data_IF_514991062525
#
_entry.id   IF_514991062525
#
_cell.length_a   1.000
_cell.length_b   1.000
_cell.length_c   1.000
_cell.angle_alpha   90.00
_cell.angle_beta   90.00
_cell.angle_gamma   90.00
#
_symmetry.space_group_name_H-M   'P 1'
#
loop_
_entity.id
_entity.type
_entity.pdbx_description
1 polymer ?
#
# COMPACT_ATOMS: atom_id res chain seq x y z
N UNK A 1 -69.13 -34.96 40.60
CA UNK A 1 -69.89 -33.57 39.88
C UNK A 1 -69.66 -33.12 39.06
N UNK A 2 -69.79 -32.61 38.05
CA UNK A 2 -69.06 -31.77 36.50
C UNK A 2 -67.86 -30.91 37.00
N UNK A 3 -67.20 -30.82 35.93
CA UNK A 3 -67.57 -30.89 34.42
C UNK A 3 -65.61 -30.16 33.57
N UNK A 4 -66.26 -30.86 32.37
CA UNK A 4 -65.55 -30.40 31.48
C UNK A 4 -64.00 -29.68 31.03
N UNK A 5 -63.29 -30.31 30.52
CA UNK A 5 -63.58 -30.48 28.68
C UNK A 5 -61.92 -30.70 28.12
N UNK A 6 -61.79 -31.88 27.60
CA UNK A 6 -61.64 -31.53 25.93
C UNK A 6 -60.59 -30.63 25.44
N UNK A 7 -59.64 -30.88 24.52
CA UNK A 7 -59.24 -31.88 23.90
C UNK A 7 -58.22 -31.48 22.68
N UNK A 8 -57.81 -32.59 22.50
CA UNK A 8 -56.77 -32.28 21.01
C UNK A 8 -55.30 -32.07 21.49
N UNK A 9 -54.50 -33.34 21.27
CA UNK A 9 -53.88 -34.24 19.96
C UNK A 9 -53.15 -33.62 18.61
N UNK A 10 -52.45 -33.63 18.24
CA UNK A 10 -51.97 -33.63 17.29
C UNK A 10 -50.73 -32.16 16.71
N UNK A 11 -49.26 -32.25 16.54
CA UNK A 11 -48.81 -32.17 15.24
C UNK A 11 -47.65 -32.03 15.64
N UNK A 12 -46.96 -33.10 15.28
CA UNK A 12 -45.36 -33.29 15.25
C UNK A 12 -45.15 -32.68 13.95
N UNK A 13 -44.19 -31.55 13.99
CA UNK A 13 -43.00 -31.31 13.41
C UNK A 13 -42.23 -30.13 13.65
N UNK A 14 -40.98 -30.08 13.61
CA UNK A 14 -40.08 -28.99 13.32
C UNK A 14 -39.74 -27.80 13.81
N UNK A 15 -38.60 -27.93 14.40
CA UNK A 15 -37.61 -26.64 15.29
C UNK A 15 -37.27 -26.69 16.35
N UNK A 16 -36.52 -27.56 16.85
CA UNK A 16 -35.68 -27.60 18.01
C UNK A 16 -35.27 -26.33 18.91
N UNK A 17 -36.16 -25.74 19.84
CA UNK A 17 -35.48 -24.66 20.45
C UNK A 17 -34.06 -24.75 21.00
N UNK A 18 -33.74 -23.94 21.17
CA UNK A 18 -32.89 -23.50 21.80
C UNK A 18 -33.34 -22.57 22.97
N UNK A 19 -32.65 -22.56 24.53
CA UNK A 19 -32.85 -21.92 25.68
C UNK A 19 -32.84 -23.00 26.81
N UNK A 20 -31.62 -22.94 28.10
CA UNK A 20 -32.03 -23.34 29.29
C UNK A 20 -31.25 -24.29 29.39
N UNK A 21 -29.83 -23.62 29.57
CA UNK A 21 -28.58 -24.18 30.84
C UNK A 21 -27.75 -23.66 30.78
N UNK A 22 -28.15 -22.29 31.37
CA UNK A 22 -27.39 -20.78 31.98
C UNK A 22 -27.05 -21.24 33.49
N UNK A 23 -26.14 -21.35 33.97
CA UNK A 23 -25.35 -21.18 35.06
C UNK A 23 -25.87 -22.88 35.82
N UNK A 24 -24.42 -23.63 35.74
CA UNK A 24 -23.19 -24.22 36.86
C UNK A 24 -22.38 -24.68 36.15
N UNK A 25 -20.78 -24.10 36.21
CA UNK A 25 -19.60 -24.91 36.19
C UNK A 25 -18.71 -23.59 36.47
N UNK A 26 -18.46 -22.40 37.10
CA UNK A 26 -17.45 -21.84 37.71
C UNK A 26 -17.13 -22.84 38.49
N UNK A 27 -15.59 -23.71 37.97
CA UNK A 27 -15.01 -24.06 38.93
C UNK A 27 -14.34 -25.79 38.07
N UNK A 28 -13.27 -25.43 37.91
CA UNK A 28 -12.09 -26.29 36.73
C UNK A 28 -12.69 -26.07 35.64
N UNK A 29 -10.97 -25.84 35.44
CA UNK A 29 -10.64 -25.89 33.97
C UNK A 29 -9.50 -24.89 34.20
N UNK A 30 -8.37 -24.91 34.77
CA UNK A 30 -6.60 -24.57 34.96
C UNK A 30 -6.20 -25.31 34.65
N UNK A 31 -5.93 -25.69 32.82
CA UNK A 31 -5.42 -26.56 32.47
C UNK A 31 -5.71 -27.02 31.35
N UNK A 32 -6.31 -26.29 30.05
CA UNK A 32 -6.31 -26.67 28.87
C UNK A 32 -6.43 -25.31 27.86
N UNK A 33 -5.18 -24.88 27.67
CA UNK A 33 -4.64 -23.82 26.28
C UNK A 33 -5.32 -24.40 25.21
N UNK A 34 -6.64 -23.43 25.50
CA UNK A 34 -6.97 -23.59 24.15
C UNK A 34 -7.31 -22.16 22.75
N UNK A 35 -6.31 -22.47 22.18
CA UNK A 35 -5.93 -21.50 21.25
C UNK A 35 -7.62 -20.57 20.64
N UNK A 36 -7.18 -18.75 20.77
CA UNK A 36 -8.24 -17.70 19.98
C UNK A 36 -7.11 -16.79 19.45
N UNK A 37 -7.38 -17.36 18.54
CA UNK A 37 -7.22 -16.62 16.99
C UNK A 37 -8.57 -15.83 17.04
N UNK A 38 -7.76 -14.28 17.35
CA UNK A 38 -8.70 -13.37 17.73
C UNK A 38 -7.96 -12.04 17.83
N UNK A 39 -7.09 -11.61 16.58
CA UNK A 39 -6.33 -10.29 16.08
C UNK A 39 -5.52 -10.17 15.44
N UNK A 40 -6.17 -10.08 14.45
CA UNK A 40 -5.56 -9.56 12.86
C UNK A 40 -5.02 -8.36 12.94
N UNK A 41 -3.20 -8.63 13.62
CA UNK A 41 -2.66 -7.41 13.39
C UNK A 41 -2.35 -7.12 12.28
N UNK A 42 -2.76 -5.55 12.33
CA UNK A 42 -2.09 -4.76 11.30
C UNK A 42 -0.79 -4.32 10.91
N UNK A 43 -0.22 -5.34 9.54
CA UNK A 43 1.10 -4.87 9.04
C UNK A 43 1.04 -4.68 7.84
N UNK A 44 2.05 -4.00 7.45
CA UNK A 44 2.41 -3.16 6.13
C UNK A 44 2.79 -3.82 5.55
N UNK A 45 2.46 -4.58 4.22
CA UNK A 45 3.62 -5.06 3.37
C UNK A 45 4.36 -3.75 2.40
N UNK A 46 5.32 -4.56 2.04
CA UNK A 46 6.36 -3.61 0.98
C UNK A 46 7.56 -4.84 0.57
N UNK A 47 8.36 -4.08 -0.61
CA UNK A 47 9.58 -4.35 -1.46
C UNK A 47 9.19 -5.78 -1.79
N UNK A 48 7.73 -6.29 -2.44
CA UNK A 48 7.60 -7.21 -2.82
C UNK A 48 7.40 -8.51 -1.82
N UNK A 49 7.05 -8.05 -0.42
CA UNK A 49 7.08 -8.92 1.06
C UNK A 49 5.61 -8.81 0.83
N UNK A 50 4.56 -9.89 1.51
CA UNK A 50 3.29 -9.94 2.12
C UNK A 50 3.47 -10.06 3.87
N UNK A 51 3.09 -8.78 4.17
CA UNK A 51 2.97 -9.67 5.88
C UNK A 51 1.29 -10.64 5.90
N UNK A 52 1.54 -11.56 6.19
CA UNK A 52 0.81 -12.37 6.58
C UNK A 52 -0.29 -12.19 7.99
N UNK A 53 0.52 -12.09 8.66
CA UNK A 53 0.18 -12.32 10.26
C UNK A 53 1.28 -11.82 11.03
N UNK A 54 1.00 -11.17 12.56
CA UNK A 54 1.86 -11.23 13.20
C UNK A 54 1.52 -12.13 14.43
N UNK A 55 2.19 -12.39 15.91
CA UNK A 55 1.74 -13.32 17.04
C UNK A 55 3.01 -12.59 17.87
N UNK A 56 2.22 -12.33 19.59
CA UNK A 56 2.87 -11.89 20.15
C UNK A 56 2.49 -12.90 21.25
N UNK A 57 3.83 -13.59 21.23
CA UNK A 57 3.82 -14.68 23.02
C UNK A 57 4.64 -13.49 23.61
N UNK A 58 4.24 -14.79 25.01
CA UNK A 58 5.17 -13.96 26.76
C UNK A 58 6.24 -14.00 26.27
N UNK A 59 7.30 -14.72 25.63
CA UNK A 59 8.50 -14.56 25.54
C UNK A 59 9.14 -13.93 23.81
N UNK A 60 8.50 -14.34 23.01
CA UNK A 60 8.49 -13.59 21.48
C UNK A 60 7.64 -12.90 20.62
N UNK A 61 7.69 -12.09 19.85
CA UNK A 61 7.39 -11.40 18.60
C UNK A 61 7.55 -12.18 17.28
N UNK A 62 6.48 -12.72 16.92
CA UNK A 62 6.75 -13.32 15.78
C UNK A 62 6.13 -12.80 14.08
N UNK A 63 6.51 -12.34 12.91
CA UNK A 63 6.29 -12.14 12.20
C UNK A 63 5.97 -13.05 10.87
N UNK A 64 5.08 -12.85 10.35
CA UNK A 64 4.92 -13.84 8.99
C UNK A 64 4.84 -13.54 7.94
N UNK A 65 5.67 -13.59 6.98
CA UNK A 65 5.73 -12.49 5.40
C UNK A 65 5.75 -13.96 4.19
N UNK A 66 5.25 -13.17 3.29
CA UNK A 66 5.49 -14.36 2.23
C UNK A 66 6.08 -13.23 1.00
N UNK A 67 7.32 -14.16 0.63
CA UNK A 67 7.97 -13.62 -0.68
C UNK A 67 7.34 -13.53 -1.91
N UNK A 68 7.24 -12.66 -2.85
CA UNK A 68 6.35 -12.37 -4.11
C UNK A 68 7.20 -11.51 -4.73
N UNK A 69 8.59 -12.07 -4.50
CA UNK A 69 9.35 -10.95 -5.84
C UNK A 69 9.68 -12.13 -7.21
N UNK A 70 9.15 -12.86 -7.60
CA UNK A 70 9.00 -13.78 -8.34
C UNK A 70 10.77 -14.55 -8.71
N UNK A 71 11.12 -14.53 -7.31
CA UNK A 71 12.59 -15.25 -7.49
C UNK A 71 12.93 -15.40 -5.96
N UNK A 72 13.61 -16.60 -5.89
CA UNK A 72 14.28 -16.97 -4.49
C UNK A 72 15.15 -15.80 -3.92
N UNK A 73 15.25 -15.80 -2.66
CA UNK A 73 15.81 -14.85 -1.58
C UNK A 73 16.32 -15.25 -0.57
N UNK A 74 17.33 -15.16 0.51
CA UNK A 74 18.03 -15.02 1.52
C UNK A 74 17.67 -14.04 2.30
N UNK A 75 17.21 -14.46 3.47
CA UNK A 75 16.65 -13.10 4.34
C UNK A 75 18.02 -13.11 5.70
N UNK A 76 17.72 -11.78 5.87
CA UNK A 76 19.17 -11.30 7.01
C UNK A 76 19.16 -10.21 7.79
N UNK A 77 19.57 -9.77 8.76
CA UNK A 77 19.87 -8.18 9.31
C UNK A 77 18.39 -8.06 9.68
N UNK A 78 18.02 -8.94 10.55
CA UNK A 78 16.57 -8.62 10.97
C UNK A 78 16.51 -7.54 12.17
N UNK A 79 15.60 -6.73 12.53
CA UNK A 79 15.79 -6.21 13.78
C UNK A 79 14.26 -5.36 13.73
N UNK A 80 13.73 -5.20 14.63
CA UNK A 80 12.04 -4.62 15.05
C UNK A 80 12.44 -3.35 16.01
N UNK A 81 11.98 -2.27 16.07
CA UNK A 81 12.39 -0.81 16.95
C UNK A 81 10.89 -0.51 17.27
N UNK A 82 10.75 -0.62 18.81
CA UNK A 82 9.71 -0.02 19.46
C UNK A 82 9.24 1.56 19.13
N UNK A 83 8.08 1.95 18.64
CA UNK A 83 8.21 3.40 17.76
C UNK A 83 7.93 4.22 19.36
N UNK A 84 7.68 4.01 20.28
CA UNK A 84 7.03 5.03 21.33
C UNK A 84 8.36 5.00 22.41
N UNK A 85 9.71 4.27 22.22
CA UNK A 85 10.79 4.26 22.89
C UNK A 85 12.16 4.40 22.00
N UNK A 86 11.58 4.10 20.89
CA UNK A 86 13.16 4.07 19.78
C UNK A 86 13.91 2.94 20.20
N UNK A 87 13.49 1.44 21.35
CA UNK A 87 14.22 0.60 21.59
C UNK A 87 14.41 -0.52 20.37
N UNK A 88 15.57 -0.73 20.61
CA UNK A 88 15.88 -1.70 18.75
C UNK A 88 15.99 -3.20 19.73
N UNK A 89 15.28 -4.19 19.43
CA UNK A 89 15.10 -5.51 19.70
C UNK A 89 16.01 -6.31 18.14
N UNK A 90 16.82 -7.13 18.18
CA UNK A 90 17.09 -8.28 17.48
C UNK A 90 16.16 -9.27 17.04
N UNK A 91 16.08 -9.75 15.94
CA UNK A 91 15.24 -10.71 15.40
C UNK A 91 16.10 -11.58 14.67
N UNK A 92 15.95 -12.78 14.91
CA UNK A 92 16.00 -13.95 14.41
C UNK A 92 15.50 -14.35 12.91
N UNK A 93 15.62 -14.59 12.23
CA UNK A 93 15.26 -14.82 10.81
C UNK A 93 15.59 -16.07 9.88
N UNK A 94 14.75 -16.37 9.25
CA UNK A 94 14.83 -18.53 8.22
C UNK A 94 15.90 -18.85 8.28
N UNK A 95 16.33 -19.73 8.27
CA UNK A 95 18.25 -20.11 7.87
C UNK A 95 17.40 -20.72 6.41
N UNK A 96 18.69 -20.19 5.02
CA UNK A 96 17.93 -20.97 4.18
C UNK A 96 17.66 -19.75 2.84
N UNK A 97 17.08 -20.00 1.87
CA UNK A 97 16.23 -19.53 0.61
C UNK A 97 15.07 -19.74 1.30
N UNK A 98 14.08 -18.79 1.31
CA UNK A 98 12.82 -18.13 0.93
C UNK A 98 12.27 -18.15 -0.25
N UNK A 99 11.53 -19.58 -0.96
CA UNK A 99 11.17 -19.59 -2.09
C UNK A 99 9.97 -18.55 -2.60
N UNK A 100 10.03 -18.46 -4.24
CA UNK A 100 8.75 -17.53 -4.74
C UNK A 100 7.54 -17.66 -4.37
N UNK A 101 6.73 -17.34 -3.68
CA UNK A 101 5.58 -16.99 -3.29
C UNK A 101 5.20 -18.34 -1.60
N UNK A 102 6.42 -18.44 -1.29
CA UNK A 102 6.72 -19.41 -0.24
C UNK A 102 6.62 -18.19 1.29
N UNK A 103 5.95 -18.61 2.39
CA UNK A 103 5.94 -17.74 3.60
C UNK A 103 6.98 -18.02 4.75
N UNK A 104 8.05 -17.19 5.33
CA UNK A 104 8.52 -17.29 6.24
C UNK A 104 8.27 -16.72 7.59
N UNK A 105 8.91 -16.64 8.65
CA UNK A 105 8.84 -16.06 9.87
C UNK A 105 10.18 -15.40 10.34
N UNK A 106 10.07 -14.07 10.70
CA UNK A 106 10.69 -13.47 11.93
C UNK A 106 10.49 -13.66 13.20
N UNK A 107 11.29 -14.06 14.00
CA UNK A 107 10.66 -13.90 15.49
C UNK A 107 11.80 -12.94 16.42
N UNK A 108 11.38 -12.03 16.88
CA UNK A 108 11.87 -10.66 17.60
C UNK A 108 11.71 -11.04 19.19
N UNK A 109 12.63 -10.77 20.14
CA UNK A 109 12.41 -10.92 21.51
C UNK A 109 11.28 -9.99 21.92
N UNK A 110 10.72 -9.95 23.24
CA UNK A 110 9.99 -9.44 23.39
C UNK A 110 10.15 -8.15 24.51
N UNK A 111 11.52 -8.14 24.74
CA UNK A 111 12.54 -7.31 25.72
C UNK A 111 12.23 -5.59 25.37
N UNK A 112 11.14 -5.41 26.41
CA UNK A 112 10.63 -3.86 25.74
C UNK A 112 8.91 -3.68 25.76
N UNK A 113 8.43 -4.83 25.23
CA UNK A 113 7.00 -4.96 24.68
C UNK A 113 6.40 -5.64 26.39
N UNK A 114 5.46 -4.58 26.37
CA UNK A 114 4.29 -5.34 27.82
C UNK A 114 3.26 -5.85 26.96
N UNK A 115 3.16 -7.02 27.17
CA UNK A 115 2.11 -8.01 26.72
C UNK A 115 0.82 -6.79 27.09
N UNK A 116 -0.47 -6.66 25.70
CA UNK A 116 -1.38 -6.08 25.66
C UNK A 116 -1.28 -4.42 25.86
N UNK A 117 -0.18 -4.50 25.62
CA UNK A 117 0.11 -2.91 25.51
C UNK A 117 0.22 -2.72 23.62
N UNK A 118 -0.29 -1.26 23.36
CA UNK A 118 -0.77 -0.35 21.98
C UNK A 118 0.83 -0.49 21.51
N UNK A 119 1.62 -1.07 20.81
CA UNK A 119 3.09 -0.58 20.32
C UNK A 119 3.29 -1.12 18.63
N UNK A 120 3.26 -0.05 18.13
CA UNK A 120 3.39 0.29 16.25
C UNK A 120 5.48 -0.17 16.36
N UNK A 121 5.36 -0.83 15.61
CA UNK A 121 6.91 -2.07 15.70
C UNK A 121 7.53 -1.60 14.18
N UNK A 122 8.68 -0.81 13.64
CA UNK A 122 9.18 -0.94 12.73
C UNK A 122 10.22 -2.15 12.38
N UNK A 123 9.69 -3.36 11.94
CA UNK A 123 10.78 -4.36 11.29
C UNK A 123 10.82 -4.18 9.89
N UNK A 124 12.41 -4.14 10.62
CA UNK A 124 13.33 -3.73 9.05
C UNK A 124 14.42 -4.97 8.71
N UNK A 125 14.33 -5.79 7.89
CA UNK A 125 14.76 -6.96 7.25
C UNK A 125 15.78 -6.62 6.07
N UNK A 126 16.86 -7.34 6.01
CA UNK A 126 17.34 -7.51 4.07
C UNK A 126 17.20 -8.45 3.66
N UNK A 127 17.10 -8.56 2.61
CA UNK A 127 17.19 -9.42 1.55
C UNK A 127 17.84 -9.72 0.20
N UNK A 128 18.38 -10.93 -0.20
CA UNK A 128 19.76 -11.40 -1.29
C UNK A 128 19.04 -12.09 -2.24
N UNK A 129 19.25 -11.83 -3.61
CA UNK A 129 18.62 -13.23 -4.61
C UNK A 129 19.84 -14.10 -4.14
N UNK A 130 18.86 -15.56 -4.02
CA UNK A 130 19.66 -16.71 -4.09
C UNK A 130 21.04 -16.99 -4.69
N UNK A 131 20.56 -16.78 -5.84
CA UNK A 131 21.65 -16.94 -7.46
C UNK A 131 22.48 -16.18 -7.19
N UNK A 132 22.71 -15.23 -6.69
CA UNK A 132 23.93 -13.94 -6.73
C UNK A 132 25.16 -14.33 -5.67
N UNK A 133 26.15 -14.02 -6.46
CA UNK A 133 27.47 -13.81 -5.47
C UNK A 133 27.64 -12.50 -5.18
N UNK A 134 26.91 -11.12 -5.53
CA UNK A 134 26.67 -9.84 -5.35
C UNK A 134 26.52 -10.05 -4.20
N UNK A 135 26.39 -9.29 -2.64
CA UNK A 135 25.95 -8.91 -1.78
C UNK A 135 25.53 -7.39 -1.08
N UNK A 136 24.60 -7.29 -2.53
CA UNK A 136 23.97 -6.11 -2.12
C UNK A 136 22.55 -6.34 -1.61
N UNK A 137 22.21 -6.28 -0.38
CA UNK A 137 21.03 -6.21 0.70
C UNK A 137 20.51 -5.21 0.36
N UNK A 138 19.03 -5.47 0.13
CA UNK A 138 17.87 -4.17 0.32
C UNK A 138 16.91 -4.36 1.31
N UNK A 139 17.02 -3.23 1.99
CA UNK A 139 16.06 -3.40 3.55
C UNK A 139 14.63 -3.40 2.84
N UNK A 140 13.90 -3.68 3.73
CA UNK A 140 12.75 -3.96 3.67
C UNK A 140 11.91 -3.73 4.70
N UNK A 141 10.91 -2.54 4.94
CA UNK A 141 10.43 -1.99 6.25
C UNK A 141 9.16 -2.55 6.40
N UNK A 142 8.93 -2.62 7.88
CA UNK A 142 7.40 -3.09 7.70
C UNK A 142 6.88 -2.57 8.91
N UNK A 143 5.68 -1.82 9.08
CA UNK A 143 5.42 -1.30 9.97
C UNK A 143 4.08 -2.21 10.44
N UNK A 144 4.54 -2.60 11.55
CA UNK A 144 3.67 -3.69 12.70
C UNK A 144 2.69 -2.92 13.53
N UNK A 145 1.69 -3.05 13.79
CA UNK A 145 0.79 -2.72 14.96
C UNK A 145 -0.17 -3.64 15.68
N UNK A 146 0.32 -4.18 16.85
CA UNK A 146 0.09 -5.55 17.70
C UNK A 146 -1.29 -4.53 18.00
N UNK A 147 -2.39 -5.43 18.01
CA UNK A 147 -3.48 -5.51 18.56
C UNK A 147 -3.91 -6.54 18.64
N UNK A 148 -3.65 -7.28 20.43
CA UNK A 148 -4.47 -8.23 20.69
C UNK A 148 -6.11 -7.69 21.48
N UNK A 149 -6.99 -8.30 21.02
CA UNK A 149 -8.43 -7.92 21.48
C UNK A 149 -8.54 -9.57 22.38
N UNK A 150 -8.62 -8.50 23.82
CA UNK A 150 -9.25 -9.64 24.62
C UNK A 150 -10.37 -9.99 24.71
N UNK A 151 -11.12 -11.09 24.55
CA UNK A 151 -12.14 -11.71 25.31
C UNK A 151 -13.32 -10.10 25.83
N UNK A 152 -12.35 -9.61 26.51
CA UNK A 152 -13.22 -8.78 27.55
C UNK A 152 -14.07 -7.18 26.37
N UNK A 153 -12.50 -6.93 25.75
CA UNK A 153 -12.62 -6.06 25.10
C UNK A 153 -13.81 -5.93 23.70
N UNK A 154 -13.87 -7.38 23.54
CA UNK A 154 -15.00 -7.27 22.84
C UNK A 154 -16.23 -7.19 22.82
N UNK A 155 -16.77 -7.62 24.20
CA UNK A 155 -17.98 -7.61 24.88
C UNK A 155 -18.26 -6.12 25.50
N UNK A 156 -16.82 -4.82 25.89
CA UNK A 156 -17.52 -3.51 25.97
C UNK A 156 -17.58 -2.73 25.12
N UNK A 157 -16.92 -3.35 23.63
CA UNK A 157 -16.90 -2.33 22.51
C UNK A 157 -18.62 -2.39 22.09
N UNK A 158 -19.06 -3.06 22.30
CA UNK A 158 -20.83 -3.35 21.99
C UNK A 158 -20.81 -4.03 20.19
N UNK A 159 -19.82 -5.43 20.71
CA UNK A 159 -20.50 -6.08 18.91
C UNK A 159 -21.34 -7.02 19.26
N UNK A 160 -22.63 -6.73 18.77
CA UNK A 160 -23.26 -7.70 17.51
C UNK A 160 -24.05 -6.84 16.77
N UNK A 161 -23.11 -6.85 15.81
CA UNK A 161 -24.09 -6.37 14.43
C UNK A 161 -22.88 -7.41 13.33
N UNK A 162 -23.95 -8.20 12.74
CA UNK A 162 -23.93 -8.65 11.35
C UNK A 162 -22.33 -9.29 10.83
N UNK A 163 -22.30 -10.07 10.59
CA UNK A 163 -21.56 -10.68 9.39
C UNK A 163 -21.82 -11.06 8.13
N UNK A 164 -22.00 -10.28 7.83
CA UNK A 164 -21.84 -10.11 5.94
C UNK A 164 -21.74 -9.17 5.17
N UNK A 165 -20.85 -9.03 4.38
CA UNK A 165 -19.96 -8.56 3.63
C UNK A 165 -19.32 -7.28 3.96
N UNK A 166 -18.12 -6.99 3.99
CA UNK A 166 -17.58 -5.47 3.55
C UNK A 166 -15.99 -5.93 3.86
N UNK A 167 -15.41 -5.23 3.02
CA UNK A 167 -14.03 -4.98 2.93
C UNK A 167 -13.92 -4.11 4.56
N UNK A 168 -12.99 -4.19 5.20
CA UNK A 168 -12.23 -3.58 6.26
C UNK A 168 -11.30 -2.29 6.33
N UNK A 169 -12.42 -1.04 5.50
CA UNK A 169 -11.49 -0.16 5.73
C UNK A 169 -10.41 0.34 6.75
N UNK A 170 -9.14 -0.11 6.68
CA UNK A 170 -8.34 0.64 7.47
C UNK A 170 -7.97 1.53 6.71
N UNK A 171 -8.59 2.85 8.21
CA UNK A 171 -7.60 4.28 7.21
C UNK A 171 -6.48 3.62 7.65
N UNK A 172 -5.37 4.46 6.44
CA UNK A 172 -4.16 5.09 6.49
C UNK A 172 -3.66 6.44 7.04
N UNK A 173 -3.06 6.94 8.31
CA UNK A 173 -2.69 8.10 8.69
C UNK A 173 -1.27 8.63 8.24
N UNK A 174 -0.79 8.28 7.75
CA UNK A 174 0.28 8.30 7.42
C UNK A 174 0.98 8.31 5.93
N UNK A 175 1.76 9.45 5.36
CA UNK A 175 2.50 8.72 4.09
C UNK A 175 3.90 8.20 4.04
N UNK A 176 4.60 7.57 3.72
CA UNK A 176 6.10 6.78 3.84
C UNK A 176 6.85 6.66 2.60
N UNK A 177 7.73 7.35 2.93
CA UNK A 177 8.83 7.78 1.94
C UNK A 177 10.04 6.98 2.05
N UNK A 178 10.89 6.49 0.97
CA UNK A 178 12.51 6.51 1.63
C UNK A 178 13.13 6.91 0.21
N UNK A 179 13.98 7.63 0.97
CA UNK A 179 15.07 8.38 0.51
C UNK A 179 16.53 7.61 0.19
N UNK A 180 17.22 8.12 -0.83
CA UNK A 180 18.56 7.22 -0.74
C UNK A 180 19.28 8.63 -0.69
N UNK A 181 20.15 9.19 0.00
CA UNK A 181 21.25 9.84 -0.09
C UNK A 181 22.12 9.75 -1.37
N UNK A 182 22.88 9.06 -1.86
CA UNK A 182 23.78 8.46 -2.89
C UNK A 182 23.14 9.23 -4.29
N UNK A 183 21.46 9.26 -4.22
CA UNK A 183 21.03 10.69 -5.44
C UNK A 183 20.79 12.05 -4.98
N UNK A 184 21.13 12.22 -3.92
CA UNK A 184 20.89 13.67 -3.34
C UNK A 184 20.80 13.59 -1.44
N UNK A 185 21.87 14.16 -1.04
CA UNK A 185 21.83 14.30 0.67
C UNK A 185 20.44 15.35 1.25
N UNK A 186 19.92 16.33 0.14
CA UNK A 186 19.28 17.07 0.76
C UNK A 186 17.88 16.89 0.04
N UNK A 187 16.67 17.06 0.78
CA UNK A 187 15.19 17.28 0.65
C UNK A 187 14.53 17.86 0.77
N UNK A 188 13.61 18.77 0.03
CA UNK A 188 12.47 19.32 0.24
C UNK A 188 11.07 19.03 -0.25
N UNK A 189 9.96 19.19 0.69
CA UNK A 189 8.54 18.56 0.73
C UNK A 189 7.91 19.76 0.54
N UNK A 190 7.22 20.36 -0.78
CA UNK A 190 6.17 21.54 -1.05
C UNK A 190 5.26 20.41 -0.71
N UNK A 191 4.42 21.02 0.58
CA UNK A 191 2.84 20.92 0.58
C UNK A 191 2.02 21.94 0.29
N UNK A 192 1.05 21.09 -0.43
CA UNK A 192 -0.04 21.92 -1.02
C UNK A 192 -1.30 22.43 0.16
N UNK A 193 -1.67 23.64 0.25
CA UNK A 193 -2.97 24.10 1.39
C UNK A 193 -1.96 24.08 2.83
N UNK A 194 -3.28 23.97 3.59
CA UNK A 194 -2.76 25.08 5.31
C UNK A 194 -3.06 23.99 6.32
N UNK A 195 -2.72 22.69 5.95
CA UNK A 195 -2.79 21.35 7.09
C UNK A 195 -1.54 21.75 8.17
N UNK A 196 -1.56 21.06 9.51
CA UNK A 196 -0.50 21.08 10.13
C UNK A 196 -0.08 19.45 10.24
N UNK A 197 1.23 19.71 9.65
CA UNK A 197 2.06 18.34 9.43
C UNK A 197 3.28 18.10 10.04
N UNK A 198 3.43 16.73 10.43
CA UNK A 198 5.18 16.34 10.61
C UNK A 198 5.38 15.66 9.90
N UNK A 199 6.89 15.79 10.12
CA UNK A 199 7.53 15.21 9.04
C UNK A 199 8.59 14.39 9.85
N UNK A 200 8.45 12.67 10.60
CA UNK A 200 9.64 12.44 10.73
C UNK A 200 10.58 12.22 9.15
N UNK A 201 11.99 12.61 9.05
CA UNK A 201 13.17 12.55 8.48
C UNK A 201 13.77 10.93 8.04
N UNK A 202 13.55 10.12 9.37
CA UNK A 202 14.14 8.77 9.39
C UNK A 202 15.25 8.76 10.09
N UNK A 203 15.96 9.58 10.62
CA UNK A 203 17.66 9.91 11.15
C UNK A 203 17.20 10.39 12.47
N UNK A 204 16.54 10.66 13.08
CA UNK A 204 16.37 11.11 14.18
C UNK A 204 16.13 12.48 14.37
N UNK A 205 15.67 13.40 13.54
CA UNK A 205 15.09 14.37 13.20
C UNK A 205 14.05 14.32 12.77
N UNK A 206 13.55 15.20 12.97
CA UNK A 206 11.88 15.73 12.85
C UNK A 206 11.70 16.98 12.14
N UNK A 207 10.65 17.36 11.88
CA UNK A 207 10.15 18.84 11.09
C UNK A 207 8.57 18.98 11.15
N UNK A 208 8.75 20.08 11.42
CA UNK A 208 6.85 20.79 11.21
C UNK A 208 6.33 21.74 11.14
N UNK A 209 5.72 21.36 10.61
CA UNK A 209 4.75 23.06 9.75
C UNK A 209 3.43 23.25 9.87
N UNK A 210 3.46 24.10 10.14
CA UNK A 210 1.92 24.88 10.22
C UNK A 210 1.46 25.52 8.91
N UNK A 211 0.31 25.45 8.21
CA UNK A 211 -0.41 26.62 7.28
C UNK A 211 0.27 26.44 5.85
N UNK A 212 0.85 27.23 5.56
CA UNK A 212 1.70 27.51 4.13
C UNK A 212 2.95 26.85 3.99
N UNK A 213 4.06 26.50 3.04
CA UNK A 213 5.54 26.25 2.82
C UNK A 213 5.62 25.12 2.71
N UNK A 214 7.21 24.73 2.82
CA UNK A 214 7.81 23.70 2.31
C UNK A 214 8.34 22.66 3.91
N UNK A 215 9.08 21.98 3.96
CA UNK A 215 9.92 21.31 4.82
C UNK A 215 11.03 21.11 4.00
N UNK A 216 12.08 21.03 4.52
CA UNK A 216 13.45 20.86 4.36
C UNK A 216 14.18 20.07 5.46
N UNK A 217 15.11 19.23 4.49
CA UNK A 217 16.15 18.50 5.87
C UNK A 217 17.26 18.12 4.74
N UNK A 218 18.46 18.04 5.60
CA UNK A 218 19.71 17.52 4.51
C UNK A 218 20.17 15.99 5.74
N UNK A 219 20.44 15.26 5.60
CA UNK A 219 20.96 13.95 6.30
C UNK A 219 22.24 14.12 5.92
N UNK A 220 22.98 14.01 7.05
CA UNK A 220 24.38 14.58 7.79
C UNK A 220 24.88 13.09 7.25
N UNK A 221 24.93 11.91 6.78
CA UNK A 221 25.62 10.43 6.52
C UNK A 221 25.08 9.77 5.45
N UNK A 222 25.36 8.97 4.58
CA UNK A 222 25.25 8.40 3.28
C UNK A 222 24.37 7.30 4.05
N UNK A 223 23.42 6.73 3.45
CA UNK A 223 22.42 5.98 3.93
C UNK A 223 21.11 6.11 3.41
N UNK A 224 19.92 5.11 3.35
CA UNK A 224 18.49 5.14 2.82
C UNK A 224 18.06 5.13 4.39
N UNK A 225 16.79 6.37 3.70
CA UNK A 225 15.95 6.62 5.18
C UNK A 225 14.36 6.57 4.81
N UNK A 226 13.74 5.96 5.89
CA UNK A 226 12.49 5.91 5.65
C UNK A 226 11.79 7.09 6.47
N UNK A 227 11.51 7.87 5.59
CA UNK A 227 10.87 9.52 6.49
C UNK A 227 9.38 9.23 6.34
N UNK A 228 8.23 9.86 7.18
CA UNK A 228 7.23 9.37 7.57
C UNK A 228 6.23 10.76 7.71
N UNK A 229 5.42 11.42 7.20
CA UNK A 229 4.59 12.19 6.58
C UNK A 229 3.48 11.62 7.75
N UNK A 230 2.59 12.67 8.61
CA UNK A 230 1.72 12.45 9.39
C UNK A 230 1.04 14.11 9.11
N UNK A 231 0.00 13.51 10.06
CA UNK A 231 -0.52 15.14 10.04
C UNK A 231 -2.40 15.36 8.91
N UNK A 232 -3.14 16.63 8.80
CA UNK A 232 -3.74 16.73 8.29
C UNK A 232 -3.54 17.15 6.53
N UNK A 233 -3.63 15.88 5.59
CA UNK A 233 -3.55 15.73 4.45
C UNK A 233 -4.20 16.13 3.43
N UNK A 234 -6.26 16.43 4.23
CA UNK A 234 -7.04 16.39 3.90
C UNK A 234 -7.24 17.35 2.33
N UNK A 235 -8.21 16.87 1.89
CA UNK A 235 -8.09 17.85 0.44
C UNK A 235 -6.64 18.51 -0.41
N UNK A 236 -6.10 17.57 -0.24
CA UNK A 236 -4.51 18.24 -0.55
C UNK A 236 -3.36 16.98 -1.24
N UNK A 237 -2.44 17.27 -2.11
CA UNK A 237 -1.46 16.62 -2.06
C UNK A 237 0.23 16.94 -1.59
N UNK A 238 1.11 16.65 -1.59
CA UNK A 238 2.44 16.90 -1.41
C UNK A 238 3.21 16.94 -2.36
N UNK A 239 3.97 17.53 -2.62
CA UNK A 239 5.52 17.57 -4.05
C UNK A 239 6.81 17.23 -3.31
N UNK A 240 7.34 16.45 -3.87
CA UNK A 240 8.93 16.52 -3.56
C UNK A 240 9.61 17.24 -4.40
N UNK A 241 10.09 18.52 -4.28
CA UNK A 241 10.08 19.70 -5.04
C UNK A 241 11.77 19.92 -4.92
N UNK A 242 12.38 19.26 -3.72
CA UNK A 242 13.94 19.24 -4.03
C UNK A 242 14.68 17.78 -3.33
N UNK A 243 15.50 17.36 -4.05
CA UNK A 243 16.31 16.15 -4.07
C UNK A 243 15.09 14.93 -4.54
N UNK A 244 14.24 15.20 -5.36
CA UNK A 244 13.78 14.78 -5.86
C UNK A 244 14.25 12.83 -6.68
N UNK A 245 15.12 13.39 -6.90
CA UNK A 245 16.08 12.10 -7.59
C UNK A 245 16.44 11.01 -6.53
N UNK A 246 16.41 11.09 -5.55
CA UNK A 246 16.77 10.67 -3.89
C UNK A 246 15.62 9.58 -3.36
N UNK A 247 14.32 10.03 -3.64
CA UNK A 247 12.95 9.59 -3.70
C UNK A 247 13.19 8.19 -4.32
N UNK A 248 13.30 6.90 -3.69
CA UNK A 248 13.18 5.35 -4.45
C UNK A 248 11.80 4.74 -4.22
N UNK A 249 11.36 4.58 -3.32
CA UNK A 249 10.14 4.01 -3.26
C UNK A 249 9.28 4.75 -2.26
N UNK A 250 8.17 4.66 -1.70
CA UNK A 250 6.37 4.60 -0.91
C UNK A 250 5.98 3.38 -0.78
N UNK A 251 6.05 3.61 0.27
CA UNK A 251 5.35 2.09 1.28
C UNK A 251 4.12 2.58 1.61
N UNK A 252 3.75 3.24 1.98
CA UNK A 252 2.52 3.54 2.60
C UNK A 252 1.79 4.96 1.89
N UNK A 253 0.64 5.24 2.13
CA UNK A 253 -0.70 6.38 1.80
C UNK A 253 -1.00 6.63 2.78
N UNK A 254 -1.03 8.31 2.97
CA UNK A 254 -2.34 8.42 3.43
C UNK A 254 -3.52 8.78 2.85
N UNK A 255 -4.71 8.21 3.34
CA UNK A 255 -5.86 8.16 2.86
C UNK A 255 -6.86 9.46 2.44
N UNK A 256 -6.71 10.54 3.19
CA UNK A 256 -6.85 11.42 3.06
C UNK A 256 -5.87 12.35 1.61
N UNK A 257 -4.78 12.04 1.17
CA UNK A 257 -4.69 12.42 -0.35
C UNK A 257 -5.71 12.39 -1.33
N UNK A 258 -6.44 13.51 -1.76
CA UNK A 258 -7.08 13.54 -2.72
C UNK A 258 -6.16 14.36 -4.49
N UNK A 259 -5.41 14.41 -4.32
CA UNK A 259 -4.67 15.31 -5.29
C UNK A 259 -3.20 14.54 -5.19
N UNK A 260 -3.00 13.66 -6.52
CA UNK A 260 -1.47 13.23 -6.77
C UNK A 260 -0.49 13.95 -7.45
N UNK A 261 -0.79 15.18 -8.28
CA UNK A 261 -0.12 16.24 -9.46
C UNK A 261 0.64 16.36 -9.07
N UNK A 262 2.32 15.85 -10.33
CA UNK A 262 3.31 16.02 -9.68
C UNK A 262 4.07 16.14 -8.39
N UNK A 263 3.63 14.81 -8.30
CA UNK A 263 4.17 13.89 -6.43
C UNK A 263 5.17 13.63 -6.84
N UNK A 264 5.72 12.89 -7.72
CA UNK A 264 7.12 12.35 -7.88
C UNK A 264 7.94 12.90 -8.74
N UNK A 265 7.30 13.91 -9.68
CA UNK A 265 7.97 14.42 -10.74
C UNK A 265 9.01 15.20 -10.61
N UNK A 266 10.39 15.01 -11.30
CA UNK A 266 10.63 13.96 -11.87
C UNK A 266 11.99 12.63 -10.92
N UNK A 267 10.97 11.67 -9.74
CA UNK A 267 11.43 10.78 -9.59
C UNK A 267 12.54 9.58 -10.46
N UNK A 268 13.16 10.09 -11.02
CA UNK A 268 14.50 9.52 -11.83
C UNK A 268 14.61 8.03 -11.30
N UNK A 269 14.33 7.84 -9.89
CA UNK A 269 14.96 6.79 -9.43
C UNK A 269 14.10 5.75 -8.45
N UNK A 270 12.65 6.17 -8.81
CA UNK A 270 11.31 6.03 -7.87
C UNK A 270 11.49 4.15 -8.80
N UNK A 271 11.34 3.13 -7.72
CA UNK A 271 11.02 2.07 -8.27
C UNK A 271 9.84 1.30 -7.76
N UNK A 272 9.23 1.84 -6.35
CA UNK A 272 7.66 1.20 -6.10
C UNK A 272 7.19 2.61 -5.38
N UNK A 273 5.49 2.18 -5.56
CA UNK A 273 4.53 2.94 -4.67
C UNK A 273 3.94 1.44 -4.16
N UNK A 274 2.68 1.91 -3.22
CA UNK A 274 1.89 0.73 -3.06
C UNK A 274 0.77 0.39 -4.05
N UNK A 275 0.34 -0.52 -3.93
CA UNK A 275 -0.78 -1.46 -5.12
C UNK A 275 -1.99 -1.18 -4.89
N UNK A 276 -2.12 -0.05 -4.41
CA UNK A 276 -3.67 0.83 -4.05
C UNK A 276 -2.85 2.23 -4.35
N UNK A 277 -4.41 3.19 -4.32
CA UNK A 277 -4.66 4.51 -4.28
C UNK A 277 -4.90 4.55 -3.01
N UNK A 278 -5.32 6.03 -2.32
CA UNK A 278 -5.83 6.69 -1.80
C UNK A 278 -7.20 6.57 -2.12
N UNK A 279 -7.99 6.62 -0.98
CA UNK A 279 -9.77 6.20 -1.48
C UNK A 279 -10.02 7.53 -2.38
N UNK A 280 -9.68 8.68 -2.37
CA UNK A 280 -10.34 10.03 -2.76
C UNK A 280 -9.62 10.82 -4.05
N UNK A 281 -8.89 9.97 -4.42
CA UNK A 281 -7.83 10.56 -5.35
C UNK A 281 -8.60 10.87 -6.59
N UNK A 282 -8.60 11.99 -7.27
CA UNK A 282 -9.17 12.34 -8.53
C UNK A 282 -8.43 12.45 -9.65
N UNK A 283 -6.69 12.86 -9.66
CA UNK A 283 -6.41 13.32 -10.49
C UNK A 283 -4.62 12.58 -10.22
N UNK A 284 -3.91 12.03 -11.35
CA UNK A 284 -2.78 11.41 -11.02
C UNK A 284 -1.78 12.36 -12.11
N UNK A 285 -2.58 13.53 -12.32
CA UNK A 285 -1.72 14.52 -13.59
C UNK A 285 0.10 14.25 -13.28
N UNK A 286 1.02 14.19 -14.26
CA UNK A 286 2.29 14.39 -14.20
C UNK A 286 3.07 13.58 -12.76
N UNK A 287 2.38 12.30 -12.31
CA UNK A 287 2.57 12.11 -10.90
C UNK A 287 3.70 11.10 -10.70
N UNK A 288 4.16 10.09 -12.10
CA UNK A 288 5.49 9.78 -12.69
C UNK A 288 6.14 10.26 -13.64
N UNK A 289 5.97 11.96 -14.28
CA UNK A 289 5.95 11.97 -15.25
C UNK A 289 8.58 12.63 -14.65
N UNK A 290 8.84 11.80 -15.90
CA UNK A 290 10.11 11.75 -16.13
C UNK A 290 11.28 10.96 -14.72
N UNK A 291 9.90 9.50 -14.12
CA UNK A 291 10.41 8.85 -13.79
C UNK A 291 11.02 7.47 -14.36
N UNK A 292 12.32 7.91 -14.96
CA UNK A 292 12.66 6.65 -15.60
C UNK A 292 12.80 5.34 -15.65
N UNK A 293 13.20 4.82 -14.88
CA UNK A 293 13.53 3.43 -14.01
C UNK A 293 11.99 2.89 -13.26
N UNK A 294 11.03 3.58 -13.67
CA UNK A 294 9.77 3.19 -12.88
C UNK A 294 9.04 2.29 -13.20
N UNK A 295 8.86 0.83 -12.98
CA UNK A 295 7.95 -0.02 -13.93
C UNK A 295 7.13 -0.82 -13.26
N UNK A 296 6.81 -0.31 -12.08
CA UNK A 296 5.76 -1.48 -11.25
C UNK A 296 4.38 -1.59 -11.99
N UNK A 297 3.56 -2.97 -11.82
CA UNK A 297 2.62 -3.46 -12.06
C UNK A 297 1.57 -2.36 -10.88
N UNK A 298 0.78 -1.74 -11.67
CA UNK A 298 -0.50 -0.86 -11.01
C UNK A 298 -1.60 -1.05 -11.27
N UNK A 299 -1.95 -2.79 -11.55
CA UNK A 299 -3.29 -3.36 -11.64
C UNK A 299 -4.24 -3.59 -10.77
N UNK A 300 -3.58 -3.03 -9.70
CA UNK A 300 -4.12 -2.99 -7.86
C UNK A 300 -4.79 -1.90 -7.56
N UNK A 301 -4.79 -0.97 -8.86
CA UNK A 301 -4.97 0.81 -8.49
C UNK A 301 -6.42 0.79 -8.53
N UNK A 302 -7.46 1.17 -7.93
CA UNK A 302 -8.84 1.70 -7.80
C UNK A 302 -9.02 3.25 -8.80
N UNK A 303 -8.84 3.20 -10.23
CA UNK A 303 -9.00 4.23 -10.81
C UNK A 303 -10.10 4.75 -11.56
N UNK A 304 -12.08 4.35 -10.30
CA UNK A 304 -12.96 4.82 -11.04
C UNK A 304 -13.12 6.18 -10.47
N UNK A 305 -12.45 6.63 -9.73
CA UNK A 305 -12.71 8.09 -9.87
C UNK A 305 -11.96 9.07 -10.08
N UNK A 306 -11.19 8.60 -10.81
CA UNK A 306 -9.89 9.40 -11.54
C UNK A 306 -10.69 10.51 -12.76
N UNK A 307 -10.64 11.74 -13.00
CA UNK A 307 -10.96 12.65 -14.14
C UNK A 307 -9.50 12.54 -14.78
N UNK A 308 -8.71 12.54 -14.24
CA UNK A 308 -7.36 14.04 -15.10
C UNK A 308 -6.04 12.55 -14.79
N UNK A 309 -5.66 12.51 -16.10
CA UNK A 309 -4.34 10.97 -16.16
C UNK A 309 -3.36 11.78 -16.86
N UNK A 310 -3.38 13.32 -17.67
CA UNK A 310 -2.61 13.97 -18.02
C UNK A 310 -1.16 13.30 -17.75
N UNK A 311 -0.01 13.06 -18.42
CA UNK A 311 1.19 13.85 -18.54
C UNK A 311 1.59 12.48 -17.11
N UNK A 312 1.05 11.36 -17.02
CA UNK A 312 1.08 10.71 -15.75
C UNK A 312 2.36 10.10 -15.92
N UNK A 313 2.69 9.14 -17.02
CA UNK A 313 3.78 8.54 -17.55
C UNK A 313 4.73 9.36 -18.35
N UNK A 314 4.64 10.90 -18.54
CA UNK A 314 5.89 11.46 -19.87
C UNK A 314 6.75 11.43 -19.21
N UNK A 315 7.75 10.48 -20.13
CA UNK A 315 9.35 10.45 -19.99
C UNK A 315 9.40 9.37 -19.13
N UNK A 316 8.36 8.51 -18.44
CA UNK A 316 8.64 7.66 -17.97
C UNK A 316 9.14 6.34 -19.11
N UNK A 317 10.88 6.56 -18.92
CA UNK A 317 11.27 5.69 -20.28
C UNK A 317 11.21 4.29 -20.03
N UNK A 318 10.96 3.69 -19.28
CA UNK A 318 11.38 2.28 -18.87
C UNK A 318 9.61 1.58 -18.65
N UNK A 319 8.57 2.54 -18.36
CA UNK A 319 7.30 2.26 -17.84
C UNK A 319 6.50 1.22 -18.58
N UNK A 320 6.56 -0.09 -18.10
CA UNK A 320 5.56 -1.14 -18.97
C UNK A 320 4.66 -1.91 -17.65
N UNK A 321 4.30 -0.97 -16.85
CA UNK A 321 3.79 -1.89 -15.85
C UNK A 321 2.14 -1.86 -16.16
N UNK A 322 1.59 -3.18 -15.89
CA UNK A 322 0.45 -3.45 -15.80
C UNK A 322 -0.32 -2.64 -15.25
N UNK A 323 -1.49 -1.96 -16.53
CA UNK A 323 -2.56 -1.05 -15.95
C UNK A 323 -3.76 -1.29 -17.18
N UNK A 324 -3.52 -2.70 -17.38
CA UNK A 324 -4.93 -3.08 -18.36
C UNK A 324 -6.38 -3.48 -17.41
N UNK A 325 -6.20 -3.20 -16.11
CA UNK A 325 -7.56 -3.35 -15.46
C UNK A 325 -8.10 -1.76 -14.97
N UNK A 326 -7.56 -0.94 -15.42
CA UNK A 326 -7.94 0.36 -14.86
C UNK A 326 -9.21 1.11 -15.49
N UNK A 327 -10.25 1.37 -14.71
CA UNK A 327 -11.54 1.89 -15.04
C UNK A 327 -11.04 3.32 -15.88
N UNK A 328 -11.38 3.74 -16.58
CA UNK A 328 -11.11 4.74 -17.41
C UNK A 328 -12.42 5.83 -17.34
N UNK A 329 -13.58 5.00 -17.11
CA UNK A 329 -15.18 5.86 -17.70
C UNK A 329 -15.11 7.29 -17.22
N UNK A 330 -14.71 7.72 -16.20
CA UNK A 330 -14.55 9.24 -15.76
C UNK A 330 -13.27 10.12 -16.17
N UNK A 331 -12.11 9.43 -16.96
CA UNK A 331 -11.33 10.00 -17.04
C UNK A 331 -11.66 11.30 -18.55
N UNK A 332 -11.38 12.08 -18.59
CA UNK A 332 -11.38 13.65 -19.32
C UNK A 332 -10.28 13.83 -20.16
N UNK A 333 -9.10 13.91 -19.51
CA UNK A 333 -7.55 13.71 -20.47
C UNK A 333 -6.78 13.24 -20.13
N UNK A 334 -6.01 12.94 -21.05
CA UNK A 334 -5.20 11.58 -21.34
C UNK A 334 -3.97 12.43 -22.34
N UNK A 335 -3.77 13.66 -22.37
CA UNK A 335 -2.80 14.45 -23.17
C UNK A 335 -1.37 13.62 -22.60
N UNK A 336 -0.83 13.82 -23.70
CA UNK A 336 1.00 13.43 -23.36
C UNK A 336 0.91 11.98 -22.09
N UNK A 337 -0.22 11.13 -22.01
CA UNK A 337 0.01 10.28 -20.71
C UNK A 337 1.41 9.32 -21.16
N UNK A 338 1.47 8.98 -22.32
CA UNK A 338 2.73 8.04 -22.63
C UNK A 338 3.58 8.62 -23.49
N UNK A 339 4.12 10.08 -23.54
CA UNK A 339 4.92 10.38 -24.65
C UNK A 339 6.25 10.30 -23.76
N UNK A 340 7.25 9.38 -24.63
CA UNK A 340 8.13 9.30 -24.47
C UNK A 340 8.73 8.32 -23.63
N UNK A 341 7.52 7.51 -23.19
CA UNK A 341 7.51 6.20 -22.62
C UNK A 341 8.04 5.06 -23.39
N UNK A 342 9.00 4.89 -23.66
CA UNK A 342 9.75 4.36 -24.96
C UNK A 342 9.56 2.93 -24.48
N UNK A 343 9.59 2.26 -23.37
CA UNK A 343 8.92 0.67 -23.84
C UNK A 343 7.94 0.07 -23.37
N UNK A 344 6.80 1.38 -23.20
CA UNK A 344 5.33 0.81 -23.50
C UNK A 344 4.59 0.16 -24.39
N UNK A 345 4.36 -0.83 -23.97
CA UNK A 345 3.28 -1.75 -24.62
C UNK A 345 2.26 -2.36 -23.89
N UNK A 346 1.59 -1.91 -23.17
CA UNK A 346 0.55 -2.65 -22.43
C UNK A 346 -0.91 -2.61 -23.34
N UNK A 347 -1.74 -3.26 -23.03
CA UNK A 347 -3.03 -4.19 -23.47
C UNK A 347 -4.01 -3.05 -22.93
N UNK A 348 -4.44 -1.79 -23.69
CA UNK A 348 -5.53 -1.17 -23.43
C UNK A 348 -6.94 -0.96 -24.01
N UNK A 349 -6.96 -2.17 -24.49
CA UNK A 349 -8.37 -2.70 -25.36
C UNK A 349 -9.57 -2.47 -24.44
N UNK A 350 -9.17 -2.65 -23.36
CA UNK A 350 -10.12 -2.93 -22.06
C UNK A 350 -10.78 -0.95 -21.69
N UNK A 351 -9.99 -0.42 -21.92
CA UNK A 351 -10.50 0.73 -21.26
C UNK A 351 -11.42 1.76 -22.40
N UNK A 352 -12.19 2.53 -21.18
CA UNK A 352 -13.45 3.13 -21.59
C UNK A 352 -13.34 4.64 -21.99
N UNK A 353 -13.17 4.99 -23.26
CA UNK A 353 -12.56 6.24 -23.63
C UNK A 353 -13.66 7.51 -23.89
N UNK A 354 -14.80 6.75 -23.45
CA UNK A 354 -16.39 7.84 -24.14
C UNK A 354 -16.29 9.25 -23.62
N UNK A 355 -15.71 8.99 -22.40
CA UNK A 355 -15.59 11.04 -21.83
C UNK A 355 -14.40 11.53 -22.36
N UNK A 356 -13.50 11.31 -22.84
CA UNK A 356 -12.15 11.78 -22.98
C UNK A 356 -11.89 12.84 -24.21
N UNK A 357 -11.36 13.98 -23.78
CA UNK A 357 -11.66 15.00 -24.91
C UNK A 357 -10.57 15.38 -25.30
N UNK A 358 -8.83 14.76 -24.80
CA UNK A 358 -8.06 15.51 -25.37
C UNK A 358 -7.01 14.23 -24.92
N UNK A 359 -6.45 13.67 -26.15
CA UNK A 359 -5.61 12.67 -26.44
C UNK A 359 -4.40 13.05 -26.97
N UNK A 360 -4.05 14.12 -27.12
CA UNK A 360 -2.66 14.95 -27.71
C UNK A 360 -1.41 14.13 -27.20
N UNK A 361 -0.36 13.50 -28.06
CA UNK A 361 0.64 13.18 -27.58
C UNK A 361 0.36 12.08 -26.55
N UNK A 362 -0.43 11.17 -26.81
CA UNK A 362 -0.38 10.56 -25.93
C UNK A 362 0.46 9.31 -26.27
N UNK A 363 0.84 8.74 -27.18
CA UNK A 363 1.46 8.22 -26.97
C UNK A 363 2.76 8.27 -28.18
N UNK A 364 3.05 9.74 -28.35
CA UNK A 364 4.01 10.09 -28.69
C UNK A 364 5.52 9.75 -28.52
N UNK A 365 6.45 9.26 -29.29
CA UNK A 365 7.49 8.59 -28.87
C UNK A 365 7.07 7.32 -28.41
N UNK A 366 6.56 6.79 -28.05
CA UNK A 366 6.19 5.88 -27.79
C UNK A 366 6.55 4.17 -28.53
N UNK A 367 8.15 4.05 -28.26
CA UNK A 367 8.80 3.47 -29.76
C UNK A 367 8.13 2.32 -29.98
N UNK A 368 7.85 1.41 -28.92
CA UNK A 368 7.37 -0.15 -29.25
C UNK A 368 6.03 -0.20 -29.19
N UNK A 369 5.05 0.86 -28.88
CA UNK A 369 3.70 0.70 -28.75
C UNK A 369 2.65 0.31 -29.67
N UNK A 370 2.47 -0.41 -29.22
CA UNK A 370 1.49 -1.60 -30.45
C UNK A 370 0.31 -2.14 -30.28
N UNK A 371 -0.59 -1.29 -29.09
CA UNK A 371 -2.03 -2.02 -28.35
C UNK A 371 -2.83 -1.52 -29.20
N UNK A 372 -3.72 -2.73 -28.88
CA UNK A 372 -5.20 -2.24 -29.85
C UNK A 372 -6.00 -1.35 -29.35
N UNK A 373 -6.02 -0.27 -29.84
CA UNK A 373 -7.00 0.78 -29.59
C UNK A 373 -8.22 1.00 -30.14
N UNK A 374 -8.48 -0.26 -31.63
CA UNK A 374 -9.49 0.37 -32.27
C UNK A 374 -10.95 0.28 -32.11
N UNK A 375 -11.15 -0.60 -30.70
CA UNK A 375 -12.40 -0.39 -29.31
C UNK A 375 -12.71 0.81 -29.06
N UNK A 376 -11.66 2.17 -28.72
CA UNK A 376 -11.70 3.27 -28.10
C UNK A 376 -12.86 4.00 -28.79
N UNK A 377 -13.80 4.75 -28.34
CA UNK A 377 -14.94 5.55 -28.82
C UNK A 377 -14.39 7.14 -28.42
N UNK A 378 -14.04 7.53 -29.48
CA UNK A 378 -13.45 8.86 -29.67
C UNK A 378 -14.52 9.72 -30.25
N UNK A 379 -15.93 9.89 -29.93
CA UNK A 379 -16.87 10.94 -30.29
C UNK A 379 -16.97 12.35 -29.72
N UNK A 380 -15.93 11.87 -28.13
CA UNK A 380 -15.92 13.15 -27.27
C UNK A 380 -14.50 13.85 -28.03
N UNK A 381 -13.65 13.08 -28.65
CA UNK A 381 -12.26 14.17 -28.83
C UNK A 381 -12.34 14.80 -29.31
N UNK A 382 -11.70 15.89 -28.92
CA UNK A 382 -11.38 16.86 -29.46
C UNK A 382 -10.37 17.50 -30.23
N UNK A 383 -9.02 16.97 -29.57
CA UNK A 383 -7.71 17.00 -30.11
C UNK A 383 -7.39 15.67 -29.73
N UNK A 384 -6.71 14.96 -31.18
CA UNK A 384 -5.68 14.06 -31.18
C UNK A 384 -4.16 14.33 -31.85
N UNK A 385 -3.55 15.75 -31.87
CA UNK A 385 -2.52 16.49 -32.49
C UNK A 385 -1.51 14.83 -32.25
N UNK A 386 -0.47 14.60 -32.91
CA UNK A 386 0.19 14.13 -32.59
C UNK A 386 0.26 12.38 -32.25
N UNK A 387 -0.55 12.04 -31.54
CA UNK A 387 -1.19 10.82 -31.00
C UNK A 387 -0.08 9.71 -30.97
N UNK A 388 0.17 9.58 -31.84
CA UNK A 388 1.21 8.83 -32.82
C UNK A 388 2.36 8.62 -33.23
N UNK A 389 2.78 10.40 -33.18
CA UNK A 389 3.85 10.81 -33.93
C UNK A 389 5.22 10.35 -33.57
N UNK A 390 6.36 9.72 -33.82
CA UNK A 390 7.36 8.49 -33.41
C UNK A 390 6.76 7.57 -32.94
N UNK A 391 5.85 6.60 -32.64
CA UNK A 391 5.41 5.43 -31.80
C UNK A 391 5.77 4.54 -33.57
N UNK A 392 7.01 4.37 -33.88
CA UNK A 392 7.44 3.26 -34.66
C UNK A 392 6.70 2.13 -35.25
N UNK A 393 6.74 1.32 -33.87
CA UNK A 393 6.04 -0.11 -33.76
C UNK A 393 4.62 -0.12 -34.09
N UNK A 394 3.95 0.81 -34.22
CA UNK A 394 1.95 1.16 -33.98
C UNK A 394 1.79 0.60 -35.72
N UNK A 395 0.82 -0.16 -35.66
CA UNK A 395 0.45 -0.94 -36.57
C UNK A 395 -0.95 -1.94 -36.82
N UNK A 396 -1.90 -0.77 -35.65
CA UNK A 396 -2.96 -1.04 -35.29
C UNK A 396 -4.12 -0.81 -36.11
N UNK A 397 -5.61 -1.35 -36.19
CA UNK A 397 -6.71 -0.72 -36.55
C UNK A 397 -7.34 0.59 -35.97
N UNK A 398 -7.74 1.33 -36.41
CA UNK A 398 -7.95 2.82 -35.46
C UNK A 398 -9.38 3.19 -36.64
#
# INVERSE_FOLDING_TARGET
MFRKGQGALEFLTTYGWAFLVVLVMIGALSSFGVFGDVGVDKCVSGQGFTCESSLVTDETQKFKFKNNLGSDVSIANATATIKSTGESVGCDVPSGSVGDGSSFEISCGSSGLVAGSRENLDVVFSYYSADSTDTYAKPVYVDVSNKVETYDDFVNAGGIADLEGGSSGEVHDSTVLVFDTQYGSSVTLSLTGSGDLFVDWGDGNNSNRSGSGSLSHTYSSAGQYVSTITGDLTGQGFRVTGGVNSLIEVTNWHDSITDMSNMFSPASHLVSVPNYLPPNVTTLKRMFNGANVFNQDLSGWDTSKLTNMSEMFYLAEDFDGDISSWDTSQVTDMRYMFHGAYSFNQDLSGWDTSQVTDMRYMFDIAHVFNGNVGSWDTSQVTDMTGMFYGAYSFNQDI
#
